data_IF_900311917190
#
_entry.id   IF_900311917190
#
_cell.length_a   1.000
_cell.length_b   1.000
_cell.length_c   1.000
_cell.angle_alpha   90.00
_cell.angle_beta   90.00
_cell.angle_gamma   90.00
#
_symmetry.space_group_name_H-M   'P 1'
#
loop_
_entity.id
_entity.type
_entity.pdbx_description
1 polymer ?
#
# COMPACT_ATOMS: atom_id res chain seq x y z
N UNK A 1 25.19 13.60 -9.91
CA UNK A 1 24.86 14.70 -9.83
C UNK A 1 24.56 14.45 -7.84
N UNK A 2 24.77 15.41 -7.22
CA UNK A 2 24.00 15.38 -5.66
C UNK A 2 22.97 16.39 -4.89
N UNK A 3 22.60 15.02 -4.77
CA UNK A 3 20.84 15.71 -4.17
C UNK A 3 20.74 15.52 -2.72
N UNK A 4 19.85 16.81 -2.35
CA UNK A 4 19.25 16.25 -1.10
C UNK A 4 18.12 15.35 -0.90
N UNK A 5 18.94 14.37 -0.16
CA UNK A 5 17.75 12.93 -0.49
C UNK A 5 16.16 13.31 1.09
N UNK A 6 15.28 12.88 0.21
CA UNK A 6 13.91 12.33 1.11
C UNK A 6 13.74 10.66 1.11
N UNK A 7 13.62 9.99 2.61
CA UNK A 7 13.16 8.86 2.50
C UNK A 7 11.94 8.79 3.25
N UNK A 8 11.12 7.83 2.63
CA UNK A 8 9.44 7.56 2.87
C UNK A 8 8.76 6.02 2.15
N UNK A 9 8.25 5.58 2.94
CA UNK A 9 7.34 4.16 2.96
C UNK A 9 6.86 4.22 1.33
N UNK A 10 6.64 4.96 0.94
CA UNK A 10 5.49 5.07 -0.19
C UNK A 10 5.89 5.93 -1.64
N UNK A 11 7.29 6.15 -1.72
CA UNK A 11 7.64 7.17 -2.55
C UNK A 11 7.78 6.95 -4.44
N UNK A 12 6.40 6.17 -4.70
CA UNK A 12 6.76 5.74 -5.69
C UNK A 12 6.26 6.46 -6.93
N UNK A 13 6.41 7.61 -7.49
CA UNK A 13 6.52 8.66 -8.20
C UNK A 13 7.08 8.34 -9.52
N UNK A 14 6.40 8.24 -10.84
CA UNK A 14 7.52 8.47 -11.95
C UNK A 14 6.84 8.94 -12.52
N UNK A 15 5.79 9.37 -13.06
CA UNK A 15 5.12 10.36 -14.15
C UNK A 15 5.97 11.92 -13.97
N UNK A 16 6.27 12.68 -15.24
CA UNK A 16 5.86 13.66 -15.45
C UNK A 16 5.07 14.70 -15.28
N UNK A 17 5.05 15.47 -13.90
CA UNK A 17 3.85 16.27 -13.54
C UNK A 17 3.00 15.63 -12.99
N UNK A 18 2.95 14.41 -12.11
CA UNK A 18 2.36 14.51 -11.00
C UNK A 18 2.20 14.79 -9.76
N UNK A 19 1.34 15.35 -8.99
CA UNK A 19 2.08 16.05 -7.93
C UNK A 19 0.87 15.24 -6.97
N UNK A 20 2.04 15.19 -5.71
CA UNK A 20 2.07 14.18 -4.52
C UNK A 20 2.15 15.35 -3.55
N UNK A 21 1.28 14.95 -2.07
CA UNK A 21 1.98 15.32 -0.79
C UNK A 21 2.09 14.12 0.16
N UNK A 22 3.10 14.88 0.59
CA UNK A 22 3.20 13.54 1.89
C UNK A 22 3.81 14.73 3.58
N UNK A 23 3.59 14.35 4.42
CA UNK A 23 3.57 14.73 5.84
C UNK A 23 4.66 14.55 6.26
N UNK A 24 6.40 14.92 6.76
CA UNK A 24 7.25 15.45 7.32
C UNK A 24 7.29 15.55 8.49
N UNK A 25 7.91 14.70 9.09
CA UNK A 25 8.07 15.11 10.58
C UNK A 25 9.46 14.43 11.54
N UNK A 26 10.34 13.92 10.45
CA UNK A 26 11.66 13.69 10.99
C UNK A 26 12.30 15.09 10.88
N UNK A 27 13.35 15.45 11.48
CA UNK A 27 14.11 16.47 11.79
C UNK A 27 15.29 16.63 10.58
N UNK A 28 15.75 15.47 10.22
CA UNK A 28 16.60 15.13 9.07
C UNK A 28 15.63 15.37 7.43
N UNK A 29 14.56 15.07 7.89
CA UNK A 29 13.88 15.11 6.45
C UNK A 29 13.37 17.04 6.16
N UNK A 30 13.06 17.31 7.08
CA UNK A 30 12.60 18.40 7.15
C UNK A 30 13.98 19.48 6.94
N UNK A 31 15.19 19.14 7.07
CA UNK A 31 16.54 19.85 7.36
C UNK A 31 16.63 19.57 5.41
N UNK A 32 16.44 18.54 4.90
CA UNK A 32 16.77 18.31 3.16
C UNK A 32 15.63 18.99 2.42
N UNK A 33 14.18 19.36 2.87
CA UNK A 33 13.37 19.95 2.38
C UNK A 33 13.90 21.27 2.68
N UNK A 34 14.44 21.61 3.44
CA UNK A 34 14.94 23.28 3.76
C UNK A 34 15.90 23.51 2.72
N UNK A 35 16.63 22.58 2.57
CA UNK A 35 18.77 22.35 1.85
C UNK A 35 18.07 22.72 0.38
N UNK A 36 16.93 22.03 0.14
CA UNK A 36 16.48 21.65 -1.62
C UNK A 36 15.47 22.92 -1.97
N UNK A 37 15.08 23.62 -1.19
CA UNK A 37 14.64 25.04 -1.43
C UNK A 37 15.46 25.96 -1.45
N UNK A 38 16.77 26.08 -0.39
CA UNK A 38 17.36 27.48 -0.49
C UNK A 38 18.59 27.09 -1.30
N UNK A 39 18.74 25.82 -1.83
CA UNK A 39 20.13 25.79 -2.47
C UNK A 39 20.30 24.55 -3.50
N UNK A 40 18.61 24.28 -3.58
CA UNK A 40 18.95 23.04 -4.72
C UNK A 40 17.58 22.92 -5.68
N UNK A 41 17.75 24.43 -6.07
CA UNK A 41 16.38 24.54 -7.30
C UNK A 41 15.17 24.23 -6.79
N UNK A 42 14.64 23.73 -5.81
CA UNK A 42 14.04 23.16 -5.31
C UNK A 42 13.69 21.65 -5.75
N UNK A 43 14.75 21.14 -5.90
CA UNK A 43 15.01 20.22 -6.39
C UNK A 43 15.39 18.78 -5.31
N UNK A 44 14.75 17.88 -4.92
CA UNK A 44 14.55 16.92 -4.42
C UNK A 44 14.90 15.53 -4.72
N UNK A 45 15.74 14.32 -4.12
CA UNK A 45 15.67 13.18 -4.69
C UNK A 45 14.42 12.39 -3.44
N UNK A 46 13.45 11.50 -4.24
CA UNK A 46 12.26 10.63 -3.38
C UNK A 46 12.97 9.22 -3.55
N UNK A 47 13.34 8.47 -2.18
CA UNK A 47 13.98 7.41 -1.86
C UNK A 47 13.08 6.35 -1.64
N UNK A 48 12.70 5.07 -1.38
CA UNK A 48 12.03 4.00 -0.95
C UNK A 48 12.69 3.56 0.26
N UNK A 49 12.39 3.02 1.43
CA UNK A 49 12.84 2.61 2.41
C UNK A 49 12.63 1.06 1.44
N UNK A 50 13.60 0.08 2.21
CA UNK A 50 13.37 -1.22 1.91
C UNK A 50 12.54 -1.92 3.74
N UNK A 51 12.70 -1.37 4.69
CA UNK A 51 12.03 -1.94 5.50
C UNK A 51 11.99 -0.34 6.57
N UNK A 52 10.85 -0.32 7.01
CA UNK A 52 9.66 0.57 7.23
C UNK A 52 10.81 0.65 9.06
N UNK A 53 10.38 -0.47 9.47
CA UNK A 53 10.86 -0.81 10.69
C UNK A 53 12.27 0.12 11.36
N UNK A 54 13.36 0.09 10.42
CA UNK A 54 14.50 0.59 10.39
C UNK A 54 14.23 2.41 10.85
N UNK A 55 14.86 2.74 12.24
CA UNK A 55 14.95 4.66 12.07
C UNK A 55 15.87 5.14 11.59
N UNK A 56 17.49 3.81 11.51
CA UNK A 56 18.76 4.78 11.01
C UNK A 56 18.16 4.07 9.43
N UNK A 57 18.55 5.13 8.71
CA UNK A 57 18.32 5.14 7.37
C UNK A 57 19.73 4.82 7.01
N UNK A 58 19.64 3.61 6.65
CA UNK A 58 21.40 3.08 5.64
C UNK A 58 21.18 3.20 4.63
N UNK A 59 22.38 2.98 3.71
CA UNK A 59 22.34 3.19 2.24
C UNK A 59 21.83 1.66 1.89
N UNK A 60 22.25 0.84 2.58
CA UNK A 60 21.48 -0.33 2.73
C UNK A 60 20.14 -0.74 2.42
N UNK A 61 19.74 -0.23 3.42
CA UNK A 61 18.11 -0.29 3.21
C UNK A 61 17.27 0.50 2.31
N UNK A 62 18.06 1.55 1.05
CA UNK A 62 17.03 1.84 0.44
C UNK A 62 16.86 1.29 -0.72
N UNK A 63 16.16 1.34 -1.50
CA UNK A 63 15.92 1.69 -3.30
C UNK A 63 17.40 1.99 -3.85
N UNK A 64 17.39 1.12 -4.96
CA UNK A 64 18.40 1.67 -5.08
C UNK A 64 18.12 2.73 -6.85
N UNK A 65 16.44 2.29 -7.21
CA UNK A 65 15.78 3.86 -8.15
C UNK A 65 14.90 4.28 -7.22
N UNK A 66 14.80 5.91 -7.41
CA UNK A 66 13.85 6.72 -6.75
C UNK A 66 13.46 7.87 -7.63
N UNK A 67 12.97 8.76 -7.26
CA UNK A 67 12.58 9.83 -8.15
C UNK A 67 13.39 11.33 -7.92
N UNK A 68 13.63 12.47 -8.72
CA UNK A 68 14.06 13.62 -8.36
C UNK A 68 12.83 14.43 -8.88
N UNK A 69 12.49 15.11 -7.83
CA UNK A 69 11.22 15.84 -7.90
C UNK A 69 11.11 16.92 -7.55
N UNK A 70 10.48 18.05 -7.95
CA UNK A 70 10.84 19.53 -7.54
C UNK A 70 9.55 20.17 -6.80
N UNK A 71 9.94 20.19 -5.17
CA UNK A 71 9.06 20.70 -4.22
C UNK A 71 8.29 22.24 -4.86
N UNK A 72 7.06 22.10 -4.70
CA UNK A 72 6.03 22.74 -4.96
C UNK A 72 5.24 23.71 -4.40
N UNK A 73 5.54 23.41 -3.14
CA UNK A 73 5.01 23.88 -1.61
C UNK A 73 4.93 23.65 -0.89
N UNK A 74 5.20 24.05 0.40
CA UNK A 74 5.40 23.90 1.35
C UNK A 74 4.24 23.68 2.84
N UNK A 75 3.43 23.63 3.52
CA UNK A 75 2.99 23.88 4.72
C UNK A 75 3.43 23.57 6.17
N UNK A 76 3.28 24.28 6.70
CA UNK A 76 3.15 24.16 8.13
C UNK A 76 1.98 23.30 9.01
N UNK A 77 1.77 22.15 9.34
CA UNK A 77 0.41 21.43 9.86
C UNK A 77 1.25 21.98 11.32
N UNK A 78 -0.44 22.35 12.35
CA UNK A 78 -0.49 22.43 13.64
C UNK A 78 0.02 21.42 14.46
N UNK A 79 0.41 20.39 14.18
CA UNK A 79 1.12 19.04 14.83
C UNK A 79 2.62 19.05 14.75
N UNK A 80 3.05 19.72 14.30
CA UNK A 80 4.62 20.68 14.24
C UNK A 80 5.04 19.54 12.76
N UNK A 81 4.13 18.76 12.67
CA UNK A 81 4.95 18.01 11.33
C UNK A 81 4.98 19.55 9.94
N UNK A 82 5.51 18.94 8.65
CA UNK A 82 5.44 19.60 7.58
C UNK A 82 4.94 19.27 6.32
N UNK A 83 3.92 19.34 5.44
CA UNK A 83 3.14 18.45 4.23
C UNK A 83 3.55 19.85 3.15
N UNK A 84 4.38 19.09 2.49
CA UNK A 84 5.34 19.09 0.95
C UNK A 84 4.51 18.62 0.03
N UNK A 85 4.23 19.11 -1.22
CA UNK A 85 3.39 19.26 -2.08
C UNK A 85 4.68 19.00 -3.57
N UNK A 86 5.11 18.22 -4.15
CA UNK A 86 6.26 17.76 -4.91
C UNK A 86 5.75 17.39 -6.32
N UNK A 87 6.40 17.56 -7.03
CA UNK A 87 6.14 17.24 -8.76
C UNK A 87 7.16 16.51 -9.22
N UNK A 88 7.05 14.81 -9.72
CA UNK A 88 7.73 14.28 -10.47
C UNK A 88 8.09 14.83 -11.52
N UNK A 89 9.77 15.08 -11.46
CA UNK A 89 10.44 15.29 -13.05
C UNK A 89 11.03 14.51 -13.47
N UNK A 90 12.10 12.96 -13.16
CA UNK A 90 12.81 11.88 -13.83
C UNK A 90 13.30 11.12 -12.53
N UNK A 91 13.26 9.84 -12.96
CA UNK A 91 13.79 8.51 -12.36
C UNK A 91 15.57 9.05 -12.35
N UNK A 92 15.74 8.83 -11.06
CA UNK A 92 17.30 8.52 -10.69
C UNK A 92 17.56 7.28 -10.00
N UNK A 93 18.99 6.42 -10.74
CA UNK A 93 19.81 5.65 -9.76
C UNK A 93 20.71 6.38 -8.23
N UNK A 94 20.50 5.55 -7.37
CA UNK A 94 20.95 5.44 -6.17
C UNK A 94 22.22 5.09 -6.26
N UNK A 95 23.78 5.74 -6.35
CA UNK A 95 24.86 5.70 -6.84
C UNK A 95 25.31 5.17 -4.95
N UNK A 96 25.22 6.16 -4.50
CA UNK A 96 25.63 6.28 -2.62
C UNK A 96 25.06 7.26 -2.03
N UNK A 97 25.17 7.14 -0.61
CA UNK A 97 25.22 8.42 0.55
C UNK A 97 26.41 8.92 0.56
N UNK A 98 26.44 10.38 0.14
CA UNK A 98 27.47 11.11 0.35
C UNK A 98 27.88 11.42 1.64
N UNK A 99 26.13 12.39 2.56
CA UNK A 99 25.82 12.86 4.02
C UNK A 99 25.16 12.18 4.53
N UNK A 100 25.09 11.66 5.92
CA UNK A 100 23.97 11.78 5.96
C UNK A 100 23.56 12.46 7.63
N UNK A 101 24.25 13.58 7.73
CA UNK A 101 24.15 14.55 9.16
C UNK A 101 24.30 15.97 8.38
N UNK A 102 23.65 16.94 8.62
CA UNK A 102 22.21 17.22 8.76
C UNK A 102 20.97 16.55 8.39
N UNK A 103 21.31 15.91 7.05
CA UNK A 103 20.39 15.80 6.28
C UNK A 103 20.95 14.54 5.12
N UNK A 104 20.28 13.95 4.60
CA UNK A 104 20.90 12.50 3.97
C UNK A 104 21.30 13.33 2.53
N UNK A 105 22.50 13.52 1.83
CA UNK A 105 22.71 13.86 0.48
C UNK A 105 23.30 12.64 -0.26
N UNK A 106 23.00 12.07 -1.59
CA UNK A 106 22.54 11.16 -2.10
C UNK A 106 23.32 11.09 -3.53
N UNK A 107 24.74 10.19 -3.82
CA UNK A 107 24.94 10.41 -5.01
C UNK A 107 23.84 9.82 -6.17
N UNK A 108 23.40 10.55 -7.50
CA UNK A 108 22.32 10.42 -8.20
C UNK A 108 22.58 10.44 -9.81
N UNK A 109 22.31 8.85 -10.43
CA UNK A 109 22.68 9.37 -12.05
C UNK A 109 20.82 9.02 -12.52
N UNK A 110 20.66 10.12 -13.50
CA UNK A 110 19.49 9.98 -14.15
C UNK A 110 19.78 8.98 -15.06
N UNK A 111 18.29 8.10 -14.85
CA UNK A 111 18.14 6.95 -15.67
C UNK A 111 17.79 7.69 -16.97
N UNK A 112 17.63 6.58 -18.21
CA UNK A 112 17.49 6.88 -19.52
C UNK A 112 15.74 6.86 -19.33
N UNK A 113 15.48 7.62 -20.32
CA UNK A 113 13.82 7.94 -21.00
C UNK A 113 13.36 6.39 -20.99
N UNK A 114 11.96 5.50 -20.56
CA UNK A 114 11.49 4.86 -20.99
C UNK A 114 11.43 4.29 -22.38
N UNK A 115 12.35 3.12 -22.94
CA UNK A 115 12.25 2.55 -23.99
C UNK A 115 10.51 2.30 -25.00
N UNK A 116 10.11 2.74 -25.59
CA UNK A 116 8.73 2.57 -26.60
C UNK A 116 8.87 1.78 -27.72
N UNK A 117 9.60 0.54 -27.56
CA UNK A 117 9.46 0.08 -28.96
C UNK A 117 7.85 -0.72 -29.20
N UNK A 118 6.92 -0.47 -28.93
CA UNK A 118 5.69 -1.32 -28.99
C UNK A 118 4.86 -0.65 -29.91
N UNK A 119 4.62 -1.07 -31.04
CA UNK A 119 3.52 -0.84 -32.48
C UNK A 119 2.18 0.14 -31.85
N UNK A 120 1.33 0.48 -32.20
CA UNK A 120 0.27 0.99 -31.99
C UNK A 120 -1.14 -0.39 -31.27
N UNK A 121 -1.41 -1.50 -32.46
CA UNK A 121 -1.73 -2.16 -32.19
C UNK A 121 -1.48 -3.38 -30.79
N UNK A 122 -0.60 -3.03 -30.38
CA UNK A 122 0.08 -3.83 -29.00
C UNK A 122 -0.31 -3.04 -27.92
N UNK A 123 0.32 -1.79 -27.89
CA UNK A 123 -0.37 -0.78 -26.97
C UNK A 123 -1.90 -0.52 -26.98
N UNK A 124 -2.41 -0.73 -28.08
CA UNK A 124 -3.93 -0.68 -28.05
C UNK A 124 -4.18 -2.45 -27.23
N UNK A 125 -3.36 -3.27 -27.35
CA UNK A 125 -3.96 -4.70 -26.93
C UNK A 125 -3.61 -4.83 -25.28
N UNK A 126 -3.04 -4.25 -24.60
CA UNK A 126 -2.24 -3.96 -23.06
C UNK A 126 -3.22 -2.87 -22.89
N UNK A 127 -3.90 -1.99 -23.33
CA UNK A 127 -4.33 -1.00 -23.07
C UNK A 127 -5.92 -1.78 -22.25
N UNK A 128 -6.63 -2.30 -23.62
CA UNK A 128 -7.11 -3.19 -23.30
C UNK A 128 -7.38 -4.34 -22.58
N UNK A 129 -6.24 -5.44 -22.54
CA UNK A 129 -6.11 -5.95 -20.99
C UNK A 129 -6.15 -5.46 -19.64
N UNK A 130 -5.67 -4.23 -19.79
CA UNK A 130 -5.17 -3.54 -18.19
C UNK A 130 -6.31 -2.76 -18.34
N UNK A 131 -7.30 -2.55 -18.79
CA UNK A 131 -8.96 -1.96 -18.00
C UNK A 131 -9.81 -3.57 -18.05
N UNK A 132 -9.75 -4.52 -18.15
CA UNK A 132 -10.31 -5.78 -17.77
C UNK A 132 -10.00 -6.41 -16.55
N UNK A 133 -8.34 -6.28 -16.43
CA UNK A 133 -8.02 -6.46 -14.50
C UNK A 133 -8.44 -5.71 -13.67
N UNK A 134 -8.30 -4.05 -14.26
CA UNK A 134 -8.75 -3.05 -13.71
C UNK A 134 -10.27 -2.81 -13.31
N UNK A 135 -10.92 -3.60 -14.36
CA UNK A 135 -12.29 -3.77 -13.73
C UNK A 135 -12.71 -4.70 -12.42
N UNK A 136 -11.95 -5.41 -13.14
CA UNK A 136 -12.19 -6.65 -11.82
C UNK A 136 -12.16 -6.56 -10.41
N UNK A 137 -10.95 -5.38 -10.45
CA UNK A 137 -9.87 -5.30 -9.21
C UNK A 137 -11.54 -4.15 -8.79
N UNK A 138 -11.57 -3.15 -9.43
CA UNK A 138 -12.69 -1.78 -9.20
C UNK A 138 -13.67 -2.50 -8.78
N UNK A 139 -14.17 -3.66 -9.56
CA UNK A 139 -15.61 -4.02 -8.74
C UNK A 139 -15.90 -4.66 -7.23
N UNK A 140 -14.93 -5.39 -7.32
CA UNK A 140 -14.46 -6.13 -5.47
C UNK A 140 -13.68 -4.61 -4.74
N UNK A 141 -13.47 -3.72 -5.55
CA UNK A 141 -13.26 -2.69 -4.42
C UNK A 141 -13.90 -1.04 -3.80
N UNK A 142 -14.96 -1.55 -3.29
CA UNK A 142 -15.93 -0.76 -3.26
C UNK A 142 -15.54 1.09 -2.99
N UNK A 143 -14.10 1.70 -2.70
CA UNK A 143 -13.58 2.32 -2.23
C UNK A 143 -13.22 3.64 -3.33
N UNK A 144 -13.20 3.33 -4.54
CA UNK A 144 -13.02 3.76 -5.10
C UNK A 144 -13.63 4.91 -6.22
N UNK A 145 -13.02 6.09 -5.85
CA UNK A 145 -14.17 7.29 -6.12
C UNK A 145 -14.50 7.01 -7.81
N UNK A 146 -15.79 7.42 -8.32
CA UNK A 146 -16.03 7.00 -9.70
C UNK A 146 -15.63 8.18 -10.60
N UNK A 147 -14.99 9.56 -10.60
CA UNK A 147 -14.16 10.53 -11.65
C UNK A 147 -13.26 9.45 -11.37
N UNK A 148 -12.30 8.65 -10.62
CA UNK A 148 -10.72 8.08 -10.75
C UNK A 148 -11.36 6.88 -11.75
N UNK A 149 -12.56 6.08 -11.51
CA UNK A 149 -12.28 5.00 -12.30
C UNK A 149 -12.61 5.64 -14.20
N UNK A 150 -13.25 6.69 -13.88
CA UNK A 150 -13.63 7.11 -15.62
C UNK A 150 -12.47 7.37 -16.03
N UNK A 151 -11.97 8.37 -15.26
CA UNK A 151 -10.54 8.83 -15.16
C UNK A 151 -9.41 8.04 -16.29
N UNK A 152 -9.40 6.76 -15.37
CA UNK A 152 -8.37 5.46 -15.83
C UNK A 152 -9.03 4.64 -17.18
N UNK A 153 -10.27 4.52 -16.96
CA UNK A 153 -10.41 4.16 -18.12
C UNK A 153 -10.58 4.92 -19.41
N UNK A 154 -10.59 6.56 -19.32
CA UNK A 154 -10.41 7.29 -20.68
C UNK A 154 -9.10 7.38 -20.94
N UNK A 155 -8.30 7.06 -20.25
CA UNK A 155 -6.74 7.51 -20.75
C UNK A 155 -6.53 6.27 -22.02
N UNK A 156 -5.72 6.95 -23.09
CA UNK A 156 -5.50 6.11 -23.96
C UNK A 156 -3.91 6.17 -24.14
N UNK A 157 -2.92 6.73 -23.28
CA UNK A 157 -1.59 6.66 -23.53
C UNK A 157 -1.50 5.50 -22.15
N UNK A 158 -0.45 4.96 -23.10
CA UNK A 158 -0.41 3.17 -22.21
C UNK A 158 0.60 3.32 -20.85
N UNK A 159 1.83 4.56 -21.46
CA UNK A 159 2.48 4.85 -20.18
C UNK A 159 1.69 5.36 -19.09
N UNK A 160 1.29 6.79 -18.95
CA UNK A 160 -0.14 7.41 -18.02
C UNK A 160 -0.80 6.66 -17.48
N UNK A 161 -1.84 5.45 -18.41
CA UNK A 161 -2.24 4.33 -17.74
C UNK A 161 -1.75 3.64 -16.60
N UNK A 162 -0.45 3.21 -16.81
CA UNK A 162 0.09 2.46 -15.56
C UNK A 162 0.53 3.14 -14.59
N UNK A 163 0.66 4.60 -14.96
CA UNK A 163 1.12 5.38 -13.87
C UNK A 163 0.11 5.70 -12.96
N UNK A 164 -1.20 6.20 -13.58
CA UNK A 164 -2.08 6.59 -12.64
C UNK A 164 -2.65 5.10 -12.01
N UNK A 165 -2.99 4.05 -12.63
CA UNK A 165 -3.02 2.17 -11.71
C UNK A 165 -2.22 2.52 -10.71
N UNK A 166 -1.17 2.50 -11.13
CA UNK A 166 0.11 2.21 -10.07
C UNK A 166 -0.11 3.03 -8.72
N UNK A 167 -0.31 4.43 -8.64
CA UNK A 167 -0.89 5.30 -7.49
C UNK A 167 -1.71 5.03 -7.57
N UNK A 168 -2.90 4.59 -7.73
CA UNK A 168 -4.15 4.49 -7.40
C UNK A 168 -4.74 3.22 -7.01
N UNK A 169 -4.51 2.20 -7.44
CA UNK A 169 -4.14 0.35 -6.81
C UNK A 169 -3.33 -0.04 -5.77
N UNK A 170 -3.92 -0.58 -4.57
CA UNK A 170 -3.10 -0.83 -4.19
C UNK A 170 -1.85 -1.96 -3.91
N UNK A 171 -0.99 -1.50 -4.89
CA UNK A 171 0.18 -2.77 -4.69
C UNK A 171 1.16 -2.31 -3.66
N UNK A 172 2.12 -3.73 -3.45
CA UNK A 172 3.16 -3.52 -2.61
C UNK A 172 4.36 -3.13 -3.38
N UNK A 173 5.21 -2.59 -1.99
CA UNK A 173 5.77 -2.09 -2.02
C UNK A 173 6.92 -2.17 -3.33
N UNK A 174 7.29 -3.25 -3.19
CA UNK A 174 8.14 -4.50 -4.08
C UNK A 174 8.11 -4.17 -5.39
N UNK A 175 6.43 -4.43 -6.21
CA UNK A 175 6.09 -4.39 -7.07
C UNK A 175 5.90 -3.07 -7.74
N UNK A 176 5.54 -2.04 -6.78
CA UNK A 176 5.94 -0.42 -7.32
C UNK A 176 6.95 -0.42 -7.84
N UNK A 177 7.95 -0.84 -6.97
CA UNK A 177 9.60 -0.34 -7.22
C UNK A 177 10.20 -1.16 -8.64
N UNK A 178 9.80 -2.53 -8.91
CA UNK A 178 10.17 -3.15 -9.97
C UNK A 178 9.32 -2.63 -11.09
N UNK A 179 8.53 -1.68 -11.15
CA UNK A 179 8.03 -0.82 -12.16
C UNK A 179 8.33 0.26 -11.88
N UNK A 180 9.20 0.95 -11.48
CA UNK A 180 9.77 2.19 -11.20
C UNK A 180 11.02 1.91 -12.15
N UNK A 181 11.70 0.74 -11.39
CA UNK A 181 13.19 0.61 -12.15
C UNK A 181 12.71 -0.06 -13.54
N UNK A 182 11.78 -0.18 -14.27
CA UNK A 182 11.78 -0.85 -15.13
C UNK A 182 12.03 0.49 -16.21
N UNK A 183 12.97 0.25 -17.53
CA UNK A 183 12.74 0.92 -18.64
C UNK A 183 12.62 0.45 -19.94
N UNK A 184 11.14 -0.57 -19.87
CA UNK A 184 10.91 -1.22 -20.97
C UNK A 184 9.41 -0.76 -20.85
N UNK A 185 8.69 -0.13 -21.83
CA UNK A 185 7.11 -0.05 -21.53
C UNK A 185 6.43 -0.99 -21.94
N UNK A 186 6.88 -2.31 -22.73
CA UNK A 186 6.58 -3.46 -22.98
C UNK A 186 6.56 -4.30 -21.87
N UNK A 187 7.91 -4.59 -21.25
CA UNK A 187 7.95 -5.12 -19.88
C UNK A 187 7.35 -4.70 -18.47
N UNK A 188 6.94 -3.16 -18.39
CA UNK A 188 6.46 -2.57 -17.32
C UNK A 188 4.51 -3.18 -17.69
N UNK A 189 4.41 -2.76 -18.75
CA UNK A 189 2.90 -3.24 -19.42
C UNK A 189 2.58 -4.53 -18.84
N UNK A 190 3.49 -5.83 -19.71
CA UNK A 190 3.27 -7.01 -18.37
C UNK A 190 3.86 -7.08 -17.40
N UNK A 191 4.35 -6.92 -16.62
CA UNK A 191 4.71 -6.62 -15.09
C UNK A 191 3.31 -6.35 -14.31
N UNK A 192 2.65 -4.89 -14.91
CA UNK A 192 1.22 -4.43 -14.34
C UNK A 192 0.06 -5.42 -14.33
N UNK A 193 -0.36 -6.10 -15.91
CA UNK A 193 -1.00 -7.19 -16.10
C UNK A 193 -1.16 -8.16 -14.75
N UNK A 194 0.45 -8.63 -14.65
CA UNK A 194 0.36 -9.96 -13.74
C UNK A 194 0.54 -9.22 -12.30
N UNK A 195 0.71 -7.96 -11.50
CA UNK A 195 0.04 -7.93 -10.59
C UNK A 195 -1.14 -7.45 -10.00
N UNK A 196 -1.42 -7.00 -11.28
CA UNK A 196 -3.55 -6.32 -11.10
C UNK A 196 -4.15 -7.81 -11.15
N UNK A 197 -3.59 -8.72 -11.75
CA UNK A 197 -4.41 -9.82 -11.71
C UNK A 197 -4.44 -10.59 -10.26
N UNK A 198 -2.83 -10.67 -9.61
CA UNK A 198 -1.92 -11.21 -8.64
C UNK A 198 -3.08 -10.29 -7.70
N UNK A 199 -3.26 -9.33 -7.29
CA UNK A 199 -4.06 -8.14 -6.82
C UNK A 199 -5.53 -8.61 -6.65
N UNK A 200 -6.22 -8.95 -7.91
CA UNK A 200 -7.53 -9.52 -8.00
C UNK A 200 -7.61 -10.35 -7.37
N UNK A 201 -7.21 -11.63 -7.16
CA UNK A 201 -7.09 -12.84 -6.42
C UNK A 201 -6.76 -12.52 -4.98
N UNK A 202 -6.04 -11.89 -4.61
CA UNK A 202 -5.52 -11.74 -2.94
C UNK A 202 -7.37 -10.79 -2.58
N UNK A 203 -8.12 -9.98 -3.50
CA UNK A 203 -9.03 -9.37 -2.90
C UNK A 203 -9.96 -10.15 -2.67
N UNK A 204 -10.27 -10.88 -4.09
CA UNK A 204 -11.54 -11.88 -3.75
C UNK A 204 -11.45 -13.09 -3.20
N UNK A 205 -9.96 -13.57 -2.37
CA UNK A 205 -9.86 -14.28 -1.06
C UNK A 205 -10.25 -13.40 -0.05
N UNK A 206 -9.89 -12.09 0.46
CA UNK A 206 -9.78 -11.18 1.62
C UNK A 206 -12.09 -11.15 1.45
N UNK A 207 -12.65 -10.60 -0.03
CA UNK A 207 -13.78 -11.47 0.41
C UNK A 207 -14.80 -12.46 0.99
N UNK A 208 -13.97 -13.54 0.48
CA UNK A 208 -14.66 -15.07 0.67
C UNK A 208 -14.32 -14.96 2.64
N UNK A 209 -13.08 -14.56 2.88
CA UNK A 209 -12.97 -14.61 4.64
C UNK A 209 -13.72 -13.82 5.24
N UNK A 210 -13.97 -12.38 4.64
CA UNK A 210 -14.87 -11.49 5.40
C UNK A 210 -16.59 -12.29 5.53
N UNK A 211 -16.87 -12.75 4.39
CA UNK A 211 -18.13 -13.82 4.07
C UNK A 211 -18.03 -14.34 5.07
N UNK A 212 -17.05 -15.56 5.47
CA UNK A 212 -17.17 -16.83 6.31
C UNK A 212 -16.90 -16.35 7.58
N UNK A 213 -16.47 -14.86 7.76
CA UNK A 213 -16.77 -14.16 9.29
C UNK A 213 -17.56 -13.67 9.75
N UNK A 214 -18.29 -12.97 8.68
CA UNK A 214 -19.85 -12.77 8.99
C UNK A 214 -20.49 -13.53 9.33
N UNK A 215 -21.05 -14.59 8.55
CA UNK A 215 -21.49 -16.05 8.75
C UNK A 215 -21.23 -16.82 9.86
N UNK A 216 -19.89 -16.68 10.30
CA UNK A 216 -19.59 -17.36 11.76
C UNK A 216 -20.19 -16.49 13.06
N UNK A 217 -19.55 -15.19 12.76
CA UNK A 217 -20.68 -13.86 13.73
C UNK A 217 -22.27 -13.74 13.91
N UNK A 218 -22.51 -13.77 12.47
CA UNK A 218 -24.06 -13.82 12.61
C UNK A 218 -24.82 -15.78 13.63
N UNK A 219 -23.90 -16.41 12.87
CA UNK A 219 -24.52 -17.82 13.96
C UNK A 219 -24.27 -17.06 15.28
N UNK A 220 -23.05 -17.30 15.35
CA UNK A 220 -22.76 -17.09 16.83
C UNK A 220 -23.59 -15.99 18.12
N UNK A 221 -24.12 -14.94 17.51
CA UNK A 221 -25.13 -13.76 17.94
C UNK A 221 -26.34 -14.64 17.83
N UNK A 222 -26.87 -15.08 16.65
CA UNK A 222 -27.97 -16.01 17.08
C UNK A 222 -28.40 -17.31 18.08
N UNK A 223 -27.29 -17.47 18.09
CA UNK A 223 -27.20 -18.87 19.29
C UNK A 223 -26.90 -18.32 20.42
N UNK A 224 -26.70 -17.04 20.78
CA UNK A 224 -26.54 -16.57 22.36
C UNK A 224 -27.71 -15.87 22.36
N UNK A 225 -28.44 -15.44 21.67
CA UNK A 225 -29.76 -14.99 21.62
C UNK A 225 -30.81 -15.83 21.96
N UNK A 226 -30.65 -17.26 21.28
CA UNK A 226 -31.48 -18.30 21.60
C UNK A 226 -31.44 -19.02 22.63
N UNK A 227 -30.07 -18.92 23.71
CA UNK A 227 -29.88 -19.30 24.60
C UNK A 227 -30.27 -18.28 25.83
N UNK A 228 -30.03 -17.03 26.01
CA UNK A 228 -30.67 -16.69 27.01
C UNK A 228 -32.39 -16.43 26.23
N UNK A 229 -32.87 -16.85 25.60
CA UNK A 229 -34.31 -16.86 25.42
C UNK A 229 -34.90 -17.98 26.15
N UNK A 230 -34.25 -19.15 25.99
CA UNK A 230 -33.91 -20.39 26.60
C UNK A 230 -34.24 -20.00 28.33
N UNK A 231 -33.16 -19.40 28.52
CA UNK A 231 -32.99 -18.89 29.68
C UNK A 231 -34.27 -18.22 30.55
N UNK A 232 -34.50 -17.37 29.58
CA UNK A 232 -35.74 -16.19 30.09
C UNK A 232 -36.68 -17.14 30.38
N UNK A 233 -37.28 -18.23 29.46
CA UNK A 233 -38.50 -19.16 29.25
C UNK A 233 -38.24 -20.07 30.62
N UNK A 234 -37.01 -20.41 30.84
CA UNK A 234 -36.78 -21.42 31.95
C UNK A 234 -37.40 -20.98 33.49
N UNK A 235 -36.53 -19.46 33.32
CA UNK A 235 -36.73 -19.10 34.53
C UNK A 235 -38.78 -18.69 34.91
N UNK A 236 -38.81 -18.57 33.53
CA UNK A 236 -41.11 -18.39 33.44
C UNK A 236 -41.34 -19.14 34.50
N UNK A 237 -40.84 -20.33 33.63
CA UNK A 237 -41.58 -21.67 33.81
C UNK A 237 -41.31 -22.76 35.25
N UNK A 238 -40.83 -21.95 36.20
CA UNK A 238 -40.17 -22.02 37.53
C UNK A 238 -39.13 -23.15 37.89
N UNK A 239 -38.31 -23.91 36.97
CA UNK A 239 -37.68 -24.86 36.57
C UNK A 239 -35.84 -24.41 37.06
N UNK A 240 -35.98 -23.89 37.70
CA UNK A 240 -34.84 -23.03 38.44
C UNK A 240 -34.84 -23.93 39.74
N UNK A 241 -33.59 -24.59 39.98
CA UNK A 241 -32.71 -24.93 40.94
C UNK A 241 -32.51 -26.38 41.16
N UNK A 242 -32.06 -27.22 40.18
CA UNK A 242 -31.24 -28.57 40.52
C UNK A 242 -29.59 -28.24 40.56
N UNK A 243 -29.29 -28.27 42.12
CA UNK A 243 -27.91 -27.53 42.23
C UNK A 243 -27.07 -29.19 41.34
N UNK A 244 -27.54 -30.46 41.03
CA UNK A 244 -26.97 -31.45 40.12
C UNK A 244 -26.85 -30.77 38.81
N UNK A 245 -27.36 -29.88 37.95
CA UNK A 245 -27.24 -29.51 36.66
C UNK A 245 -25.76 -28.64 36.67
N UNK A 246 -25.42 -28.19 37.39
CA UNK A 246 -24.02 -27.48 37.73
C UNK A 246 -22.78 -27.97 38.04
N UNK A 247 -23.09 -29.25 38.44
CA UNK A 247 -22.01 -30.38 38.84
C UNK A 247 -22.09 -31.49 37.46
N UNK A 248 -23.20 -30.71 36.88
CA UNK A 248 -22.66 -32.24 35.47
C UNK A 248 -22.31 -31.42 34.69
N UNK A 249 -21.96 -29.99 34.73
CA UNK A 249 -21.42 -28.87 33.81
C UNK A 249 -20.14 -29.07 33.81
N UNK A 250 -19.57 -28.26 35.60
CA UNK A 250 -18.37 -28.96 36.09
C UNK A 250 -17.57 -29.75 35.36
N UNK A 251 -18.01 -31.29 35.75
CA UNK A 251 -17.09 -32.49 35.71
C UNK A 251 -17.15 -32.15 33.88
N UNK A 252 -17.67 -32.01 32.21
CA UNK A 252 -17.65 -31.81 31.29
C UNK A 252 -16.51 -31.05 30.93
N UNK A 253 -16.00 -29.89 31.93
CA UNK A 253 -15.23 -29.57 31.81
C UNK A 253 -13.64 -29.81 32.21
N UNK A 254 -13.62 -30.73 32.83
CA UNK A 254 -12.61 -31.11 33.25
C UNK A 254 -11.59 -32.73 33.18
N UNK A 255 -12.54 -33.25 32.21
CA UNK A 255 -12.39 -34.34 31.73
C UNK A 255 -11.28 -34.66 30.75
N UNK A 256 -10.99 -33.35 29.61
CA UNK A 256 -10.43 -33.53 28.51
C UNK A 256 -8.58 -33.37 29.09
N UNK A 257 -8.39 -33.20 30.56
CA UNK A 257 -7.13 -32.87 30.76
C UNK A 257 -6.62 -33.99 31.45
N UNK A 258 -7.29 -34.75 31.84
CA UNK A 258 -6.72 -36.58 32.52
C UNK A 258 -6.15 -37.21 30.89
N UNK A 259 -6.86 -37.11 29.97
CA UNK A 259 -6.03 -37.97 29.38
C UNK A 259 -4.84 -37.44 28.48
N UNK A 260 -4.35 -36.75 28.53
CA UNK A 260 -2.76 -36.22 28.02
C UNK A 260 -1.99 -36.26 28.92
N UNK A 261 -1.73 -36.76 29.87
CA UNK A 261 -0.17 -37.73 30.89
C UNK A 261 -0.15 -38.82 30.79
N UNK A 262 -0.64 -39.42 30.13
CA UNK A 262 -0.17 -41.26 29.77
C UNK A 262 -0.01 -41.61 27.95
N UNK A 263 0.97 -41.59 28.01
CA UNK A 263 1.63 -41.85 26.88
C UNK A 263 2.86 -41.55 26.85
#
# INVERSE_FOLDING_TARGET
EISACLVGSEMCIRDRGMILHFDIARDRSINAVEEAIEHNDRRIFLVTQIDEDVDEVAAENLYKTGVVAEIRQTLNTPDGARRVLVQGLYTAKLCGISQDDPFLVSDITPMPALSDTLSAAEKTAFIRTIHTEFKQYSEMSPRMPIELYRGILAEKDLSKLIDLIVFNVYLRVEDKQALLSCLSLRKRAELLVKFLAKEVDIVRLEQDINEEVKEALDKNQRDFYLREQMRAISRQLGEFDDPQSEALSLIHISEPTRQAEIS
#
